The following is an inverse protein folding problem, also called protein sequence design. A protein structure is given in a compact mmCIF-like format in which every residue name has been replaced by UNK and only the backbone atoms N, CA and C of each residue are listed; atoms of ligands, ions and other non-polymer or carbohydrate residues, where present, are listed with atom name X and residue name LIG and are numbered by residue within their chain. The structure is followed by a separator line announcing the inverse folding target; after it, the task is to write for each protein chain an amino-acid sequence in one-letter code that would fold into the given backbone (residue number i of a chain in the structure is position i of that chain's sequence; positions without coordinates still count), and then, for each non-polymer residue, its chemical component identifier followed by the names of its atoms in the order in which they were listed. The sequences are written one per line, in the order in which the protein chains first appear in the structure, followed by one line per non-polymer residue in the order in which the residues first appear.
data_IF_839783410645
#
_entry.id   IF_839783410645
#
_cell.length_a   1.000
_cell.length_b   1.000
_cell.length_c   1.000
_cell.angle_alpha   90.00
_cell.angle_beta   90.00
_cell.angle_gamma   90.00
#
_symmetry.space_group_name_H-M   'P 1'
#
loop_
_entity.id
_entity.type
_entity.pdbx_description
1 polymer ?
#
# COMPACT_ATOMS: atom_id res chain seq x y z
N UNK A 1 1.63 7.68 -0.94
CA UNK A 1 0.75 8.63 -1.63
C UNK A 1 -0.62 9.54 -1.30
N UNK A 2 -1.19 8.71 -0.14
CA UNK A 2 -2.38 9.85 0.47
C UNK A 2 -1.62 11.55 0.79
N UNK A 3 -0.57 11.09 1.53
CA UNK A 3 -0.13 12.46 2.18
C UNK A 3 0.99 12.89 1.50
N UNK A 4 1.40 12.81 -0.12
CA UNK A 4 2.43 13.24 -0.94
C UNK A 4 1.70 14.04 -2.43
N UNK A 5 0.87 12.97 -2.93
CA UNK A 5 -0.31 13.01 -4.39
C UNK A 5 -1.44 13.68 -3.99
N UNK A 6 -2.11 13.62 -2.36
CA UNK A 6 -3.01 14.01 -2.21
C UNK A 6 -4.73 13.58 -2.90
N UNK A 7 -4.62 12.61 -3.28
CA UNK A 7 -6.14 11.66 -4.03
C UNK A 7 -6.81 11.63 -2.60
N UNK A 8 -7.91 11.41 -3.64
CA UNK A 8 -9.37 11.27 -2.80
C UNK A 8 -9.68 9.48 -2.12
N UNK A 9 -9.95 8.94 -0.98
CA UNK A 9 -9.67 7.88 -0.74
C UNK A 9 -9.95 7.16 -1.83
N UNK A 10 -11.45 7.53 -2.34
CA UNK A 10 -11.49 6.21 -3.65
C UNK A 10 -10.84 6.07 -4.79
N UNK A 11 -9.42 7.17 -5.32
CA UNK A 11 -8.78 7.05 -6.26
C UNK A 11 -7.92 6.24 -5.45
N UNK A 12 -7.38 6.35 -4.69
CA UNK A 12 -6.26 6.07 -4.00
C UNK A 12 -6.79 4.40 -3.33
N UNK A 13 -7.94 3.83 -3.15
CA UNK A 13 -8.12 2.44 -3.52
C UNK A 13 -8.78 1.85 -4.55
N UNK A 14 -8.67 2.53 -5.19
CA UNK A 14 -8.40 2.14 -6.86
C UNK A 14 -7.01 1.93 -7.61
N UNK A 15 -6.23 3.24 -7.36
CA UNK A 15 -5.08 2.67 -7.15
C UNK A 15 -4.31 1.35 -6.51
N UNK A 16 -4.40 1.45 -5.08
CA UNK A 16 -4.07 0.04 -4.84
C UNK A 16 -4.63 -1.70 -4.88
N UNK A 17 -6.23 -1.23 -4.91
CA UNK A 17 -6.79 -2.59 -6.10
C UNK A 17 -5.91 -2.87 -7.19
N UNK A 18 -5.76 -1.59 -8.08
CA UNK A 18 -5.13 -2.57 -9.86
C UNK A 18 -3.65 -2.60 -9.44
N UNK A 19 -3.20 -2.08 -8.11
CA UNK A 19 -1.28 -2.63 -8.06
C UNK A 19 -1.63 -3.98 -7.52
N UNK A 20 -2.59 -3.96 -6.34
CA UNK A 20 -2.46 -5.50 -5.71
C UNK A 20 -3.12 -6.76 -6.96
N UNK A 21 -4.25 -6.32 -7.92
CA UNK A 21 -4.28 -7.41 -9.21
C UNK A 21 -3.19 -7.77 -9.83
N UNK A 22 -2.22 -6.82 -10.08
CA UNK A 22 -0.84 -7.14 -11.23
C UNK A 22 0.42 -8.91 -10.15
N UNK A 23 -0.17 -9.08 -8.91
CA UNK A 23 0.54 -10.14 -8.16
C UNK A 23 -0.33 -10.88 -7.60
N UNK A 24 -0.66 -11.98 -8.72
CA UNK A 24 -0.74 -12.99 -8.68
C UNK A 24 -1.01 -13.79 -8.08
N UNK A 25 0.33 -13.90 -6.99
CA UNK A 25 0.18 -14.81 -5.82
C UNK A 25 -0.25 -14.05 -4.57
N UNK A 26 -0.72 -12.88 -4.84
CA UNK A 26 -1.29 -11.97 -3.15
C UNK A 26 -3.00 -12.47 -2.69
N UNK A 27 -3.31 -13.33 -3.81
CA UNK A 27 -5.15 -13.31 -3.91
C UNK A 27 -5.38 -14.92 -3.65
N UNK A 28 -4.01 -15.41 -3.24
CA UNK A 28 -4.55 -16.90 -2.15
C UNK A 28 -4.26 -16.37 -0.97
N UNK A 29 -4.55 -15.41 0.00
CA UNK A 29 -4.80 -15.41 1.17
C UNK A 29 -6.27 -14.85 1.25
N UNK A 30 -7.28 -15.33 2.14
CA UNK A 30 -8.47 -14.83 2.72
C UNK A 30 -8.49 -13.28 2.93
N UNK A 31 -7.94 -12.74 1.73
CA UNK A 31 -7.28 -11.10 2.28
C UNK A 31 -8.60 -10.18 1.24
N UNK A 32 -10.13 -9.95 2.05
CA UNK A 32 -10.56 -8.78 1.66
C UNK A 32 -10.32 -7.25 1.27
N UNK A 33 -9.53 -7.53 0.31
CA UNK A 33 -8.81 -6.60 -0.32
C UNK A 33 -9.14 -5.43 -0.25
N UNK A 34 -10.64 -5.03 -0.44
CA UNK A 34 -11.49 -3.72 -0.17
C UNK A 34 -11.46 -3.15 1.20
N UNK A 35 -11.94 -4.12 1.69
CA UNK A 35 -11.74 -3.75 3.52
C UNK A 35 -10.79 -3.39 3.71
N UNK A 36 -9.77 -4.10 4.37
CA UNK A 36 -8.37 -4.34 4.64
C UNK A 36 -7.64 -2.36 3.49
N UNK A 37 -8.15 -2.23 2.80
CA UNK A 37 -7.32 -1.60 2.01
C UNK A 37 -7.84 0.03 2.02
N UNK A 38 -9.47 0.37 2.33
CA UNK A 38 -10.27 0.92 2.97
C UNK A 38 -9.85 1.70 4.19
N UNK A 39 -9.71 0.79 5.29
CA UNK A 39 -8.99 0.53 6.22
C UNK A 39 -7.52 1.46 6.52
N UNK A 40 -6.63 0.67 6.06
CA UNK A 40 -5.00 1.42 5.90
C UNK A 40 -5.34 2.68 4.90
N UNK A 41 -5.84 3.09 4.14
CA UNK A 41 -6.61 4.50 3.42
C UNK A 41 -7.05 5.14 4.79
N UNK A 42 -7.68 5.18 5.13
CA UNK A 42 -8.29 5.95 6.19
C UNK A 42 -7.68 6.53 7.60
N UNK A 43 -6.86 5.22 7.62
CA UNK A 43 -6.00 5.01 8.91
C UNK A 43 -4.44 5.86 8.85
N UNK A 44 -4.08 5.40 7.56
CA UNK A 44 -2.43 6.53 7.21
C UNK A 44 -2.83 8.10 6.81
N UNK A 45 -4.02 8.06 7.40
CA UNK A 45 -3.69 10.13 7.09
C UNK A 45 -2.64 10.64 7.87
N UNK A 46 -1.90 11.22 7.40
CA UNK A 46 -0.85 12.54 8.27
C UNK A 46 0.55 11.51 8.75
N UNK A 47 0.48 9.72 8.10
CA UNK A 47 1.58 9.35 7.99
C UNK A 47 2.71 9.47 7.24
N UNK A 48 3.80 9.67 7.81
CA UNK A 48 5.15 10.08 6.84
C UNK A 48 5.15 8.44 6.10
N UNK A 49 5.66 8.20 5.05
CA UNK A 49 6.31 7.32 4.45
C UNK A 49 7.40 6.95 4.86
N UNK A 50 7.75 5.66 4.85
CA UNK A 50 8.80 4.90 5.14
C UNK A 50 9.96 5.46 4.05
N UNK A 51 11.04 5.77 4.50
CA UNK A 51 12.41 6.09 3.67
C UNK A 51 12.60 4.81 2.90
N UNK A 52 13.59 5.56 1.82
CA UNK A 52 14.32 4.09 1.26
C UNK A 52 15.55 3.47 2.22
N UNK A 53 16.23 4.17 2.89
CA UNK A 53 17.36 3.69 3.90
C UNK A 53 16.52 3.00 5.04
N UNK A 54 15.16 3.57 5.71
CA UNK A 54 14.76 2.50 6.36
C UNK A 54 14.02 1.23 6.20
N UNK A 55 13.45 1.14 5.00
CA UNK A 55 13.20 0.07 4.33
C UNK A 55 13.99 -0.79 4.04
N UNK A 56 15.59 -0.62 3.59
CA UNK A 56 16.49 -0.99 3.51
C UNK A 56 17.47 -1.79 4.78
N UNK A 57 16.92 -1.05 6.20
CA UNK A 57 17.62 -1.80 7.19
C UNK A 57 16.26 -2.66 7.87
N UNK A 58 15.25 -2.55 7.63
CA UNK A 58 13.94 -2.93 8.43
C UNK A 58 13.13 -4.03 7.58
N UNK A 59 13.07 -4.01 6.47
CA UNK A 59 12.27 -4.80 5.35
C UNK A 59 13.36 -5.28 4.41
N UNK A 60 14.16 -5.58 4.07
CA UNK A 60 15.39 -6.04 2.86
C UNK A 60 14.33 -7.18 1.80
N UNK A 61 13.66 -8.21 2.40
CA UNK A 61 12.84 -8.52 1.19
C UNK A 61 11.93 -7.42 0.61
N UNK A 62 11.10 -6.52 1.05
CA UNK A 62 10.37 -5.73 0.42
C UNK A 62 11.15 -4.78 -0.27
N UNK A 63 12.39 -4.36 0.01
CA UNK A 63 13.29 -3.33 -0.37
C UNK A 63 13.91 -4.21 -2.01
N UNK A 64 14.41 -5.18 -2.01
CA UNK A 64 14.87 -5.82 -3.39
C UNK A 64 14.05 -6.12 -4.26
N UNK A 65 12.77 -5.96 -4.54
CA UNK A 65 11.70 -5.81 -5.96
C UNK A 65 11.49 -4.45 -6.01
N UNK A 66 11.93 -3.65 -5.37
CA UNK A 66 11.36 -2.08 -5.86
C UNK A 66 12.64 -1.38 -6.52
#
# INVERSE_FOLDING_TARGET
MLNVRHPSELEASKIMKNRLDKYNNLRKEDFESRLKIYSITKGNKGFKLISCSKLKEENRDVYLPI
#
